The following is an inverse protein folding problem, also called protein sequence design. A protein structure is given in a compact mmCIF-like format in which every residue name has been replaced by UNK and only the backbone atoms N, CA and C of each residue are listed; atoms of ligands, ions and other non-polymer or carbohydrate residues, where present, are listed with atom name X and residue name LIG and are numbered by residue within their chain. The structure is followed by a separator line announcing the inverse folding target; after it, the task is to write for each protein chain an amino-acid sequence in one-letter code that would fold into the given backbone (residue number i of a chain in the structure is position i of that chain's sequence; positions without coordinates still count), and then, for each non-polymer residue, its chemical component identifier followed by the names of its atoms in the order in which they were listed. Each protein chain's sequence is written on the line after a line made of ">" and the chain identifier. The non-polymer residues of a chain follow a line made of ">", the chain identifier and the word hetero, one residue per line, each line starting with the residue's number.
data_IF_700184008128
#
_entry.id   IF_700184008128
#
_cell.length_a   1.000
_cell.length_b   1.000
_cell.length_c   1.000
_cell.angle_alpha   90.00
_cell.angle_beta   90.00
_cell.angle_gamma   90.00
#
_symmetry.space_group_name_H-M   'P 1'
#
loop_
_entity.id
_entity.type
_entity.pdbx_description
1 polymer ?
#
# COMPACT_ATOMS: atom_id res chain seq x y z
N UNK A 1 -1.64 -12.35 -19.53
CA UNK A 1 -0.77 -11.32 -19.56
C UNK A 1 0.81 -12.41 -19.10
N UNK A 2 1.80 -12.21 -19.92
CA UNK A 2 3.28 -12.58 -20.24
C UNK A 2 3.55 -12.42 -18.33
N UNK A 3 4.35 -13.14 -17.81
CA UNK A 3 5.15 -12.65 -16.29
C UNK A 3 6.13 -11.65 -16.55
N UNK A 4 7.06 -10.79 -16.03
CA UNK A 4 7.80 -10.17 -16.73
C UNK A 4 8.68 -10.67 -16.22
N UNK A 5 10.00 -10.64 -17.16
CA UNK A 5 11.44 -11.16 -16.30
C UNK A 5 12.16 -10.53 -15.46
N UNK A 6 13.15 -10.83 -14.38
CA UNK A 6 13.65 -10.12 -13.12
C UNK A 6 14.61 -9.17 -13.57
N UNK A 7 15.67 -9.89 -15.24
CA UNK A 7 16.49 -8.65 -15.62
C UNK A 7 16.41 -9.04 -17.27
N UNK A 8 16.30 -8.22 -17.88
CA UNK A 8 16.19 -8.01 -19.86
C UNK A 8 17.32 -6.74 -19.84
N UNK A 9 18.88 -8.08 -19.96
CA UNK A 9 20.03 -7.05 -20.97
C UNK A 9 19.78 -6.55 -21.88
N UNK A 10 19.14 -7.30 -22.49
CA UNK A 10 18.68 -6.56 -24.05
C UNK A 10 17.89 -6.14 -24.09
N UNK A 11 16.95 -4.86 -23.43
CA UNK A 11 15.85 -4.00 -23.42
C UNK A 11 16.89 -2.60 -24.25
N UNK A 12 16.20 -2.16 -25.33
CA UNK A 12 16.08 -1.56 -26.21
C UNK A 12 15.20 0.22 -25.55
N UNK A 13 14.61 -0.68 -24.55
CA UNK A 13 13.47 0.78 -23.99
C UNK A 13 14.21 2.20 -23.24
N UNK A 14 13.83 3.24 -24.52
CA UNK A 14 14.15 4.54 -24.28
C UNK A 14 13.46 5.25 -23.03
N UNK A 15 13.85 5.97 -22.68
CA UNK A 15 12.70 6.70 -21.46
C UNK A 15 11.04 7.12 -22.01
N UNK A 16 11.44 7.68 -23.31
CA UNK A 16 9.61 7.95 -23.83
C UNK A 16 9.28 6.60 -23.74
N UNK A 17 9.85 5.44 -24.63
CA UNK A 17 9.00 4.04 -24.58
C UNK A 17 8.40 3.41 -23.21
N UNK A 18 8.96 3.49 -22.40
CA UNK A 18 8.24 3.32 -20.64
C UNK A 18 6.67 3.39 -21.03
N UNK A 19 6.16 1.98 -20.22
CA UNK A 19 4.90 1.86 -20.14
C UNK A 19 4.39 0.89 -19.56
N UNK A 20 3.31 1.63 -18.57
CA UNK A 20 3.16 1.18 -17.77
C UNK A 20 2.40 -0.69 -17.81
N UNK A 21 2.06 -0.92 -18.26
CA UNK A 21 1.99 -2.40 -19.32
C UNK A 21 2.48 -2.34 -20.45
N UNK A 22 2.65 -3.76 -20.40
CA UNK A 22 3.20 -4.17 -21.88
C UNK A 22 4.54 -3.91 -22.67
N UNK A 23 5.36 -2.84 -21.52
CA UNK A 23 6.52 -2.37 -21.68
C UNK A 23 7.70 -3.33 -21.88
N UNK A 24 9.33 -2.90 -22.28
CA UNK A 24 10.24 -3.91 -22.19
C UNK A 24 11.50 -3.10 -21.35
N UNK A 25 10.95 -3.08 -20.02
CA UNK A 25 11.83 -2.53 -19.28
C UNK A 25 13.25 -3.90 -18.80
N UNK A 26 14.22 -3.00 -18.50
CA UNK A 26 15.95 -3.32 -18.06
C UNK A 26 15.74 -4.58 -17.27
N UNK A 27 14.75 -4.13 -16.14
CA UNK A 27 14.43 -4.67 -14.81
C UNK A 27 15.42 -4.09 -13.61
N UNK A 28 16.17 -3.08 -13.59
CA UNK A 28 17.05 -2.41 -13.09
C UNK A 28 15.84 -1.11 -12.36
N UNK A 29 15.92 -1.06 -11.31
CA UNK A 29 15.24 0.39 -10.50
C UNK A 29 16.36 1.58 -10.70
N UNK A 30 15.64 2.47 -11.57
CA UNK A 30 16.71 3.82 -11.68
C UNK A 30 15.48 5.27 -11.79
N UNK A 31 15.41 5.77 -10.16
CA UNK A 31 15.00 7.26 -9.57
C UNK A 31 15.32 8.09 -10.28
N UNK A 32 16.44 7.82 -10.65
CA UNK A 32 17.17 9.31 -11.47
C UNK A 32 16.88 9.53 -12.85
N UNK A 33 16.39 8.32 -13.61
CA UNK A 33 15.64 8.47 -15.00
C UNK A 33 14.33 8.21 -15.21
N UNK A 34 12.89 8.33 -14.47
CA UNK A 34 12.11 8.21 -14.59
C UNK A 34 11.01 8.48 -15.36
N UNK A 35 9.86 8.25 -16.00
CA UNK A 35 9.17 8.71 -16.86
C UNK A 35 8.12 8.98 -16.35
N UNK A 36 7.44 8.38 -15.19
CA UNK A 36 6.59 9.01 -14.20
C UNK A 36 7.19 9.77 -12.77
N UNK A 37 7.08 10.80 -13.33
CA UNK A 37 7.71 11.73 -12.04
C UNK A 37 6.30 12.40 -11.28
N UNK A 38 5.41 11.97 -11.12
CA UNK A 38 4.10 11.97 -10.11
C UNK A 38 4.42 10.61 -9.26
N UNK A 39 5.05 9.45 -9.81
CA UNK A 39 5.19 8.11 -9.03
C UNK A 39 6.52 8.66 -7.88
N UNK A 40 7.60 8.94 -8.06
CA UNK A 40 8.53 9.53 -7.18
C UNK A 40 7.97 10.19 -6.17
N UNK A 41 7.25 11.73 -6.48
CA UNK A 41 6.52 12.29 -5.58
C UNK A 41 5.45 11.91 -4.57
N UNK A 42 4.77 10.83 -5.07
CA UNK A 42 3.68 9.97 -4.35
C UNK A 42 4.94 9.12 -4.03
N UNK A 43 6.18 8.26 -3.99
CA UNK A 43 6.73 8.05 -2.93
C UNK A 43 7.52 8.39 -1.82
N UNK A 44 7.65 9.80 -2.33
CA UNK A 44 8.24 10.75 -1.12
C UNK A 44 7.09 11.18 -0.08
N UNK A 45 5.97 11.27 -0.35
CA UNK A 45 4.82 11.49 0.49
C UNK A 45 4.84 10.08 1.61
N UNK A 46 4.14 8.81 0.58
CA UNK A 46 4.47 7.91 1.57
C UNK A 46 5.06 7.46 2.33
N UNK A 47 6.19 7.87 2.22
CA UNK A 47 7.84 7.47 3.15
C UNK A 47 7.26 8.52 4.08
N UNK A 48 6.94 10.46 3.78
CA UNK A 48 7.18 11.36 4.80
C UNK A 48 6.13 10.47 5.77
N UNK A 49 4.75 9.24 5.50
CA UNK A 49 3.39 9.61 6.45
C UNK A 49 3.94 8.12 6.59
N UNK A 50 4.84 7.50 7.34
CA UNK A 50 5.49 6.27 7.91
C UNK A 50 4.83 6.68 9.46
N UNK A 51 4.06 6.05 10.18
CA UNK A 51 3.84 5.90 11.24
C UNK A 51 4.10 4.12 11.58
N UNK A 52 3.80 4.25 13.36
CA UNK A 52 3.85 2.68 13.86
C UNK A 52 2.60 2.68 14.96
N UNK A 53 1.67 1.91 14.26
CA UNK A 53 0.84 1.32 15.15
C UNK A 53 0.95 1.51 16.95
N UNK A 54 2.11 0.97 17.41
CA UNK A 54 2.41 1.52 19.08
C UNK A 54 2.25 2.51 19.53
N UNK A 55 3.06 3.49 18.97
CA UNK A 55 3.36 4.87 18.83
C UNK A 55 1.75 5.86 19.52
N UNK A 56 0.38 4.99 19.09
CA UNK A 56 -0.42 5.47 19.66
C UNK A 56 -1.07 4.58 20.95
N UNK A 57 -1.12 5.86 22.13
CA UNK A 57 -2.01 5.35 23.59
C UNK A 57 -3.28 5.04 23.22
N UNK A 58 -3.89 3.62 23.60
CA UNK A 58 -5.09 2.96 23.40
C UNK A 58 -5.13 1.95 24.72
N UNK A 59 -4.99 3.11 25.82
CA UNK A 59 -4.97 2.64 27.22
C UNK A 59 -6.44 2.67 27.46
N UNK A 60 -6.85 4.17 26.98
CA UNK A 60 -8.54 4.68 27.33
C UNK A 60 -9.56 3.94 26.17
N UNK A 61 -9.40 4.07 25.01
CA UNK A 61 -9.98 3.11 24.14
C UNK A 61 -10.34 1.66 24.74
N UNK A 62 -9.32 1.33 25.51
CA UNK A 62 -9.52 -0.04 25.87
C UNK A 62 -10.86 -0.57 27.40
N UNK A 63 -10.48 0.72 27.81
CA UNK A 63 -12.20 0.54 29.04
C UNK A 63 -12.94 1.36 28.77
N UNK A 64 -13.09 2.19 27.45
CA UNK A 64 -14.28 2.54 27.00
C UNK A 64 -15.19 1.73 26.55
N UNK A 65 -13.89 0.59 25.31
CA UNK A 65 -15.20 -0.39 24.91
C UNK A 65 -15.19 -1.74 25.74
N UNK A 66 -14.77 -1.46 26.99
CA UNK A 66 -15.41 -2.37 28.17
C UNK A 66 -16.20 -2.21 28.82
N UNK A 67 -16.49 -0.92 29.66
CA UNK A 67 -16.81 0.01 30.16
C UNK A 67 -18.48 0.52 30.20
N UNK A 68 -17.99 1.27 28.84
CA UNK A 68 -18.68 2.85 28.64
C UNK A 68 -19.62 2.29 26.91
N UNK A 69 -19.63 1.87 26.51
CA UNK A 69 -20.33 1.14 24.88
C UNK A 69 -21.44 1.09 25.63
N UNK A 70 -22.42 1.59 24.86
CA UNK A 70 -23.93 0.35 24.45
C UNK A 70 -23.42 -0.51 23.99
N UNK A 71 -24.50 -1.58 23.96
CA UNK A 71 -24.53 -2.99 23.25
C UNK A 71 -24.64 -2.67 21.63
N UNK A 72 -25.50 -1.69 21.42
CA UNK A 72 -25.61 -1.09 19.69
C UNK A 72 -24.13 -0.39 19.31
N UNK A 73 -23.72 0.17 19.85
CA UNK A 73 -22.05 0.70 19.81
C UNK A 73 -21.26 -0.43 19.39
N UNK A 74 -21.60 -0.89 20.85
CA UNK A 74 -20.04 -2.27 20.55
C UNK A 74 -20.37 -3.33 19.44
N UNK A 75 -22.05 -3.55 19.10
CA UNK A 75 -22.22 -3.89 17.85
C UNK A 75 -21.50 -3.68 16.35
N UNK A 76 -22.04 -2.49 16.48
CA UNK A 76 -21.35 -1.83 15.05
C UNK A 76 -19.77 -1.67 15.26
N UNK A 77 -19.34 -1.55 16.06
CA UNK A 77 -17.83 -0.99 15.88
C UNK A 77 -16.99 -2.50 15.36
N UNK A 78 -17.81 -3.63 16.45
CA UNK A 78 -16.84 -4.79 16.51
C UNK A 78 -17.69 -5.62 14.55
N UNK A 79 -18.62 -4.57 13.81
CA UNK A 79 -18.66 -5.61 12.14
C UNK A 79 -18.13 -4.31 11.35
N UNK A 80 -17.38 -3.06 11.71
CA UNK A 80 -16.63 -1.78 11.22
C UNK A 80 -15.84 -2.57 11.21
N UNK A 81 -14.72 -2.92 12.46
CA UNK A 81 -13.66 -3.05 13.07
C UNK A 81 -13.22 -4.45 12.21
N UNK A 82 -13.91 -5.92 11.99
CA UNK A 82 -14.05 -6.97 11.35
C UNK A 82 -14.00 -7.05 9.51
N UNK A 83 -14.96 -5.93 8.93
CA UNK A 83 -14.93 -5.42 8.04
C UNK A 83 -13.60 -4.89 7.22
N UNK A 84 -13.01 -4.04 7.93
CA UNK A 84 -11.72 -3.51 7.88
C UNK A 84 -10.36 -4.14 7.27
N UNK A 85 -10.57 -4.84 8.97
CA UNK A 85 -9.29 -5.88 8.71
C UNK A 85 -9.41 -7.03 7.64
N UNK A 86 -10.72 -7.59 7.00
CA UNK A 86 -10.92 -8.58 6.30
C UNK A 86 -10.43 -7.62 4.54
N UNK A 87 -10.75 -6.57 4.64
CA UNK A 87 -10.58 -5.74 3.59
C UNK A 87 -8.75 -5.66 2.80
N UNK A 88 -8.42 -5.36 4.33
CA UNK A 88 -6.36 -5.31 4.29
C UNK A 88 -6.33 -6.12 3.66
N UNK A 89 -6.62 -7.44 4.50
CA UNK A 89 -6.36 -8.52 4.07
C UNK A 89 -6.25 -9.22 2.67
N UNK A 90 -7.31 -9.17 1.99
CA UNK A 90 -7.84 -8.55 0.73
C UNK A 90 -6.90 -7.56 -0.23
N UNK A 91 -6.48 -6.60 -0.21
CA UNK A 91 -5.69 -5.86 -0.55
C UNK A 91 -4.32 -6.46 -0.53
N UNK A 92 -3.97 -6.96 0.65
CA UNK A 92 -2.59 -7.59 1.02
C UNK A 92 -2.26 -8.55 -0.26
N UNK A 93 -3.36 -9.18 -0.66
CA UNK A 93 -3.34 -10.57 -1.27
C UNK A 93 -3.68 -10.29 -2.95
N UNK A 94 -4.19 -9.51 -3.31
CA UNK A 94 -4.65 -8.72 -4.59
C UNK A 94 -3.08 -8.30 -5.44
N UNK A 95 -2.49 -7.28 -4.43
CA UNK A 95 -1.51 -6.36 -4.90
C UNK A 95 0.01 -6.96 -5.05
N UNK A 96 -0.30 -8.43 -4.30
CA UNK A 96 0.77 -9.31 -4.47
C UNK A 96 1.17 -9.82 -5.41
#
# INVERSE_FOLDING_TARGET
>A
MQRKRIYNPNSNETLGDRKIFDGNPHGILNFTKAKYTWALKLWDLMEANTWFPKEVDTTKDALDYRCNLTVGEKRMYDLVWSQLISMDSFQTNNLA
#
